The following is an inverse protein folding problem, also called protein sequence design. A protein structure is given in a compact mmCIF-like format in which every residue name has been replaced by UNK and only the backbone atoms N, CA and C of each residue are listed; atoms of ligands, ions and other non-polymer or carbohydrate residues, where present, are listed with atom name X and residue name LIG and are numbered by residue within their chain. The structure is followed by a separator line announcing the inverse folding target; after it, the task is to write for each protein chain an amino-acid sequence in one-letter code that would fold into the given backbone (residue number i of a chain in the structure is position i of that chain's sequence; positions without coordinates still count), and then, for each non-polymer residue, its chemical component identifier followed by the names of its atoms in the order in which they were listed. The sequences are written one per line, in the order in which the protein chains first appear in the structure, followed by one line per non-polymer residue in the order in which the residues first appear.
data_IF_419746869808
#
_entry.id   IF_419746869808
#
_cell.length_a   1.000
_cell.length_b   1.000
_cell.length_c   1.000
_cell.angle_alpha   90.00
_cell.angle_beta   90.00
_cell.angle_gamma   90.00
#
_symmetry.space_group_name_H-M   'P 1'
#
loop_
_entity.id
_entity.type
_entity.pdbx_description
1 polymer ?
#
# COMPACT_ATOMS: atom_id res chain seq x y z
N UNK A 1 -10.39 12.91 10.07
CA UNK A 1 -8.90 13.15 9.39
C UNK A 1 -8.55 12.23 8.05
N UNK A 2 -8.51 13.11 6.81
CA UNK A 2 -8.41 12.59 6.36
C UNK A 2 -6.88 11.79 5.66
N UNK A 3 -7.41 10.48 5.28
CA UNK A 3 -6.03 10.04 5.23
C UNK A 3 -5.43 9.38 3.68
N UNK A 4 -4.40 9.77 3.28
CA UNK A 4 -3.76 9.63 1.87
C UNK A 4 -2.38 8.71 2.26
N UNK A 5 -2.20 7.53 1.04
CA UNK A 5 -0.86 7.02 0.77
C UNK A 5 0.19 7.35 -0.81
N UNK A 6 0.76 7.19 -0.21
CA UNK A 6 1.54 7.67 -1.87
C UNK A 6 2.55 6.67 -2.10
N UNK A 7 2.16 5.83 -3.64
CA UNK A 7 3.19 4.85 -4.26
C UNK A 7 4.37 5.73 -4.24
N UNK A 8 5.06 4.33 -4.60
CA UNK A 8 6.86 4.28 -4.84
C UNK A 8 6.90 5.57 -5.65
N UNK A 9 6.40 5.53 -7.01
CA UNK A 9 6.15 6.44 -8.14
C UNK A 9 5.40 7.93 -7.88
N UNK A 10 5.17 7.76 -6.60
CA UNK A 10 5.11 9.44 -6.38
C UNK A 10 3.30 9.45 -6.39
N UNK A 11 2.44 8.78 -7.42
CA UNK A 11 1.28 8.96 -7.01
C UNK A 11 0.09 8.91 -5.65
N UNK A 12 -0.50 9.93 -5.28
CA UNK A 12 -1.29 10.20 -4.05
C UNK A 12 -2.61 9.69 -4.39
N UNK A 13 -2.97 8.88 -3.26
CA UNK A 13 -4.12 8.44 -3.58
C UNK A 13 -5.43 8.55 -2.11
N UNK A 14 -6.19 8.90 -1.74
CA UNK A 14 -6.97 9.27 -1.34
C UNK A 14 -7.64 8.01 -0.29
N UNK A 15 -6.55 7.55 1.11
CA UNK A 15 -6.91 6.66 1.40
C UNK A 15 -8.09 6.02 2.17
N UNK A 16 -8.86 7.53 2.90
CA UNK A 16 -10.51 7.77 3.35
C UNK A 16 -11.41 7.09 2.51
N UNK A 17 -11.55 7.69 1.40
CA UNK A 17 -12.57 8.02 0.68
C UNK A 17 -12.69 7.60 -1.10
N UNK A 18 -11.21 7.20 -1.34
CA UNK A 18 -11.02 6.42 -2.81
C UNK A 18 -10.70 4.84 -2.73
N UNK A 19 -10.44 4.79 -1.88
CA UNK A 19 -9.78 3.61 -1.57
C UNK A 19 -10.41 2.09 -0.76
N UNK A 20 -10.75 1.03 -1.25
CA UNK A 20 -12.07 -0.21 -0.91
C UNK A 20 -11.35 -0.64 -0.18
N UNK A 21 -9.60 -0.87 -0.39
CA UNK A 21 -8.71 -2.26 0.12
C UNK A 21 -7.53 -2.06 -0.69
N UNK A 22 -6.52 -2.51 0.47
CA UNK A 22 -5.31 -2.71 0.14
C UNK A 22 -4.94 -3.86 0.51
N UNK A 23 -4.39 -4.94 -0.84
CA UNK A 23 -3.60 -6.26 -0.53
C UNK A 23 -2.37 -6.25 -0.39
N UNK A 24 -1.84 -7.54 0.02
CA UNK A 24 -0.04 -7.24 -0.20
C UNK A 24 -0.10 -8.99 0.26
N UNK A 25 1.57 -8.90 -0.86
CA UNK A 25 1.79 -10.32 -0.43
C UNK A 25 3.06 -10.62 -1.94
N UNK A 26 3.38 -11.98 -1.75
CA UNK A 26 4.79 -12.50 -2.51
C UNK A 26 3.69 -12.77 -3.52
N UNK A 27 4.82 -12.22 -4.78
CA UNK A 27 3.82 -12.83 -6.34
C UNK A 27 3.81 -14.29 -6.88
N UNK A 28 2.94 -14.70 -7.58
CA UNK A 28 2.69 -16.31 -7.13
C UNK A 28 3.98 -16.70 -8.57
N UNK A 29 4.86 -16.34 -9.14
CA UNK A 29 5.97 -16.79 -9.92
C UNK A 29 7.14 -16.47 -8.90
N UNK A 30 7.34 -15.84 -7.75
CA UNK A 30 8.56 -15.74 -6.82
C UNK A 30 9.23 -14.93 -7.10
N UNK A 31 8.68 -13.68 -7.66
CA UNK A 31 9.35 -12.48 -8.13
C UNK A 31 9.92 -11.33 -7.90
N UNK A 32 9.22 -11.13 -6.23
CA UNK A 32 8.81 -10.47 -5.68
C UNK A 32 7.98 -10.21 -4.36
N UNK A 33 7.43 -9.19 -4.01
CA UNK A 33 6.54 -8.53 -2.95
C UNK A 33 6.08 -7.71 -3.89
N UNK A 34 4.70 -7.51 -3.43
CA UNK A 34 3.73 -6.03 -3.69
C UNK A 34 2.80 -5.58 -2.83
N UNK A 35 2.35 -4.43 -2.91
CA UNK A 35 1.26 -3.73 -2.53
C UNK A 35 0.15 -2.89 -3.40
N UNK A 36 -0.73 -3.91 -2.92
CA UNK A 36 -1.53 -3.43 -4.65
C UNK A 36 -3.39 -2.51 -3.72
N UNK A 37 -3.33 -1.56 -4.41
CA UNK A 37 -4.66 -0.53 -3.89
C UNK A 37 -6.09 -1.02 -4.93
N UNK A 38 -7.28 -1.28 -4.42
CA UNK A 38 -8.39 -1.27 -5.08
C UNK A 38 -8.91 0.00 -4.50
N UNK A 39 -9.87 0.47 -5.89
CA UNK A 39 -10.47 1.55 -5.49
C UNK A 39 -11.94 1.33 -5.47
N UNK A 40 -12.96 2.09 -4.67
CA UNK A 40 -14.59 2.03 -4.67
C UNK A 40 -15.01 2.22 -6.08
N UNK A 41 -15.67 1.13 -6.20
CA UNK A 41 -16.20 0.89 -7.54
C UNK A 41 -15.60 0.02 -8.63
N UNK A 42 -14.46 -0.77 -8.09
CA UNK A 42 -13.70 -1.03 -9.02
C UNK A 42 -12.81 -1.90 -7.93
N UNK A 43 -13.23 -3.12 -8.35
CA UNK A 43 -12.75 -4.59 -7.40
C UNK A 43 -12.25 -5.62 -8.31
N UNK A 44 -12.41 -4.95 -9.65
CA UNK A 44 -11.17 -6.11 -10.58
C UNK A 44 -9.92 -5.74 -10.88
N UNK A 45 -9.65 -4.27 -11.23
CA UNK A 45 -8.17 -3.63 -11.24
C UNK A 45 -7.41 -3.27 -10.33
N UNK A 46 -6.50 -4.30 -9.70
CA UNK A 46 -5.62 -2.96 -8.59
C UNK A 46 -4.67 -2.53 -9.17
N UNK A 47 -4.06 -1.81 -8.19
CA UNK A 47 -3.49 -0.71 -8.57
C UNK A 47 -2.33 -0.94 -7.64
N UNK A 48 -0.71 -1.46 -8.89
CA UNK A 48 0.47 -1.56 -7.61
C UNK A 48 1.15 -0.19 -7.22
N UNK A 49 1.36 -0.12 -6.37
CA UNK A 49 1.72 0.93 -5.43
C UNK A 49 3.01 0.63 -4.96
N UNK A 50 3.47 -0.58 -4.56
CA UNK A 50 4.36 -1.02 -4.41
C UNK A 50 4.80 -1.56 -4.80
N UNK A 51 6.58 -2.36 -4.93
CA UNK A 51 6.89 -3.80 -4.92
C UNK A 51 8.15 -3.41 -4.32
N UNK A 52 8.66 -4.82 -3.55
CA UNK A 52 10.00 -4.93 -3.26
C UNK A 52 10.59 -6.64 -3.50
N UNK A 53 11.81 -6.56 -3.32
CA UNK A 53 12.57 -7.85 -3.78
C UNK A 53 12.78 -8.70 -3.15
N UNK A 54 12.75 -8.35 -1.55
CA UNK A 54 13.02 -9.02 -0.34
C UNK A 54 11.99 -8.93 0.81
N UNK A 55 12.19 -10.04 1.70
CA UNK A 55 10.81 -10.59 1.98
C UNK A 55 11.26 -9.73 3.41
N UNK A 56 12.50 -9.56 3.91
CA UNK A 56 12.63 -8.86 5.32
C UNK A 56 12.42 -7.18 4.96
N UNK A 57 12.81 -6.65 3.53
CA UNK A 57 12.02 -5.22 3.13
C UNK A 57 10.58 -5.11 3.47
N UNK A 58 10.17 -6.15 2.63
CA UNK A 58 8.49 -6.09 2.70
C UNK A 58 7.74 -6.00 3.65
N UNK A 59 8.22 -6.78 4.85
CA UNK A 59 7.69 -6.81 5.88
C UNK A 59 8.04 -5.95 6.64
N UNK A 60 9.01 -5.24 6.65
CA UNK A 60 9.11 -3.62 7.38
C UNK A 60 8.37 -2.62 7.34
N UNK A 61 8.10 -2.68 5.93
CA UNK A 61 6.77 -1.53 5.33
C UNK A 61 5.81 -2.15 5.46
N UNK A 62 5.38 -3.31 5.67
CA UNK A 62 3.94 -4.01 5.98
C UNK A 62 3.86 -3.39 7.11
N UNK A 63 4.81 -3.77 8.53
CA UNK A 63 4.44 -3.31 9.57
C UNK A 63 4.27 -2.07 10.11
N UNK A 64 4.72 -1.07 9.30
CA UNK A 64 4.93 0.02 9.31
C UNK A 64 3.52 0.92 9.09
N UNK A 65 3.00 0.38 7.69
CA UNK A 65 1.71 0.91 7.19
C UNK A 65 0.61 0.46 8.10
N UNK A 66 0.39 -1.04 8.32
CA UNK A 66 -0.02 -1.62 9.66
C UNK A 66 -0.38 -0.50 10.91
N UNK A 67 0.78 -0.44 11.59
CA UNK A 67 1.00 0.52 12.51
C UNK A 67 0.52 2.06 12.01
N UNK A 68 0.69 2.62 11.53
CA UNK A 68 0.11 3.50 10.31
C UNK A 68 -1.56 3.67 10.53
N UNK A 69 -2.14 2.72 9.89
CA UNK A 69 -3.48 2.62 10.01
C UNK A 69 -4.21 2.50 11.50
N UNK A 70 -3.15 1.63 12.39
CA UNK A 70 -3.73 1.51 13.65
C UNK A 70 -3.81 2.86 14.72
N UNK A 71 -2.77 3.56 14.50
CA UNK A 71 -2.10 4.74 15.30
C UNK A 71 -2.12 6.15 14.92
N UNK A 72 -2.16 6.17 13.67
CA UNK A 72 -3.46 7.47 12.87
C UNK A 72 -2.69 8.87 13.31
N UNK A 73 -1.43 8.55 13.50
CA UNK A 73 -0.16 9.77 13.89
C UNK A 73 -0.19 10.66 12.87
N UNK A 74 0.27 10.17 11.38
CA UNK A 74 0.03 10.89 9.80
C UNK A 74 -1.09 10.83 9.37
N UNK A 75 -1.26 12.00 8.73
CA UNK A 75 -2.22 11.85 7.38
C UNK A 75 -1.61 10.97 6.51
N UNK A 76 -0.67 10.78 6.01
CA UNK A 76 0.05 10.45 4.81
C UNK A 76 1.41 9.22 5.01
N UNK A 77 0.96 8.16 4.36
CA UNK A 77 2.16 7.21 4.52
C UNK A 77 2.44 7.28 2.97
N UNK A 78 3.67 7.46 2.89
CA UNK A 78 4.76 6.82 1.43
C UNK A 78 5.17 5.88 1.68
N UNK A 79 5.08 5.03 0.54
CA UNK A 79 5.33 3.46 0.44
C UNK A 79 7.27 3.71 -0.09
N UNK A 80 8.29 3.22 1.37
CA UNK A 80 9.46 3.46 0.61
C UNK A 80 9.66 3.12 -0.54
N UNK A 81 10.93 3.72 -1.36
CA UNK A 81 11.49 2.81 -2.37
C UNK A 81 12.78 1.98 -2.13
#
# INVERSE_FOLDING_TARGET
MTLSIISQDGTAFNYSNAVSCVTYGEYDDGSGYGFMVYLKGDTENGIVVAEYDDAKTFHAVKNDFSRWLRENIDAVFAFPA
#
